data_IF_360312809645
#
_entry.id   IF_360312809645
#
_cell.length_a   1.000
_cell.length_b   1.000
_cell.length_c   1.000
_cell.angle_alpha   90.00
_cell.angle_beta   90.00
_cell.angle_gamma   90.00
#
_symmetry.space_group_name_H-M   'P 1'
#
loop_
_entity.id
_entity.type
_entity.pdbx_description
1 polymer ?
#
# COMPACT_ATOMS: atom_id res chain seq x y z
N UNK A 1 2.30 14.62 -9.86
CA UNK A 1 0.68 15.46 -9.24
C UNK A 1 0.03 14.43 -8.01
N UNK A 2 0.43 15.10 -7.20
CA UNK A 2 -0.33 14.27 -5.85
C UNK A 2 -2.28 14.26 -5.81
N UNK A 3 -2.72 13.34 -5.06
CA UNK A 3 -3.95 12.96 -5.44
C UNK A 3 -4.36 14.03 -4.05
N UNK A 4 -5.62 14.55 -4.31
CA UNK A 4 -6.69 15.51 -3.12
C UNK A 4 -6.97 14.66 -2.16
N UNK A 5 -6.90 15.30 -0.90
CA UNK A 5 -6.71 14.65 0.46
C UNK A 5 -7.93 14.61 0.92
N UNK A 6 -8.86 15.08 0.60
CA UNK A 6 -10.48 15.19 1.22
C UNK A 6 -11.81 15.16 0.15
N UNK A 7 -12.32 13.42 0.71
CA UNK A 7 -13.32 13.11 -0.21
C UNK A 7 -13.14 12.69 -1.59
N UNK A 8 -11.98 12.04 -2.27
CA UNK A 8 -11.99 11.66 -3.04
C UNK A 8 -10.80 10.37 -2.83
N UNK A 9 -11.85 8.89 -2.65
CA UNK A 9 -11.05 8.18 -1.68
C UNK A 9 -11.50 6.38 -1.99
N UNK A 10 -11.30 5.46 -1.15
CA UNK A 10 -11.76 4.81 -1.17
C UNK A 10 -13.70 4.52 -0.93
N UNK A 11 -14.31 5.66 -0.04
CA UNK A 11 -15.93 6.09 0.28
C UNK A 11 -16.49 6.94 -0.62
N UNK A 12 -15.27 6.71 -2.02
CA UNK A 12 -15.98 7.98 -3.26
C UNK A 12 -16.86 7.57 -3.74
N UNK A 13 -18.21 7.40 -4.19
CA UNK A 13 -19.25 6.87 -4.90
C UNK A 13 -18.78 6.74 -6.63
N UNK A 14 -17.98 7.35 -6.70
CA UNK A 14 -17.24 6.83 -8.09
C UNK A 14 -15.96 5.77 -8.26
N UNK A 15 -15.85 5.80 -6.49
CA UNK A 15 -14.90 4.58 -6.67
C UNK A 15 -15.58 3.45 -6.72
N UNK A 16 -15.22 3.21 -7.68
CA UNK A 16 -16.12 1.52 -7.96
C UNK A 16 -14.55 0.78 -8.32
N UNK A 17 -14.31 0.42 -7.18
CA UNK A 17 -12.98 -0.92 -7.29
C UNK A 17 -13.78 -1.93 -7.98
N UNK A 18 -12.80 -2.69 -8.47
CA UNK A 18 -13.25 -4.04 -9.63
C UNK A 18 -13.75 -3.47 -10.81
N UNK A 19 -14.70 -2.49 -10.83
CA UNK A 19 -15.09 -2.09 -12.15
C UNK A 19 -14.21 -1.90 -13.27
N UNK A 20 -13.95 -1.44 -14.56
CA UNK A 20 -13.89 -1.33 -15.78
C UNK A 20 -13.63 -0.05 -15.91
N UNK A 21 -14.85 1.23 -15.20
CA UNK A 21 -15.19 2.23 -15.37
C UNK A 21 -14.92 3.20 -14.20
N UNK A 22 -14.75 4.13 -13.85
CA UNK A 22 -15.02 4.89 -12.85
C UNK A 22 -13.54 5.51 -12.03
N UNK A 23 -13.41 6.32 -11.24
CA UNK A 23 -12.64 6.63 -10.40
C UNK A 23 -11.27 6.22 -10.32
N UNK A 24 -11.79 4.34 -9.30
CA UNK A 24 -10.82 3.60 -8.90
C UNK A 24 -9.92 3.42 -10.04
N UNK A 25 -10.27 2.69 -11.33
CA UNK A 25 -10.14 2.32 -12.65
C UNK A 25 -8.79 3.28 -13.31
N UNK A 26 -9.68 4.86 -13.54
CA UNK A 26 -8.33 5.89 -14.13
C UNK A 26 -7.15 6.00 -13.01
N UNK A 27 -7.49 5.99 -12.00
CA UNK A 27 -6.06 5.91 -10.93
C UNK A 27 -5.32 4.72 -10.91
N UNK A 28 -6.14 3.68 -10.67
CA UNK A 28 -4.91 2.50 -10.84
C UNK A 28 -4.20 2.80 -12.34
N UNK A 29 -4.73 2.94 -13.36
CA UNK A 29 -4.66 2.59 -14.73
C UNK A 29 -3.34 4.15 -14.82
N UNK A 30 -3.14 4.84 -14.23
CA UNK A 30 -1.91 6.15 -14.12
C UNK A 30 -1.28 5.36 -13.32
N UNK A 31 -1.66 5.19 -11.90
CA UNK A 31 -0.54 4.17 -11.00
C UNK A 31 0.37 3.08 -11.64
N UNK A 32 -0.53 1.96 -12.11
CA UNK A 32 0.43 1.24 -13.08
C UNK A 32 1.50 1.73 -14.06
N UNK A 33 1.11 2.50 -14.86
CA UNK A 33 1.62 3.07 -15.97
C UNK A 33 2.59 3.93 -15.79
N UNK A 34 2.56 4.58 -13.85
CA UNK A 34 3.94 5.06 -13.44
C UNK A 34 4.59 3.97 -12.83
N UNK A 35 4.31 3.05 -11.99
CA UNK A 35 5.38 2.19 -11.30
C UNK A 35 6.00 1.26 -11.90
N UNK A 36 4.94 0.70 -13.50
CA UNK A 36 5.48 -0.57 -14.40
C UNK A 36 6.30 0.18 -14.96
N UNK A 37 7.03 1.25 -15.31
CA UNK A 37 8.06 2.06 -15.81
C UNK A 37 9.47 1.20 -15.60
N UNK A 38 10.14 1.09 -14.55
CA UNK A 38 11.28 0.74 -13.87
C UNK A 38 10.99 0.21 -12.34
N UNK A 39 11.80 -0.85 -11.95
CA UNK A 39 12.15 -1.13 -10.87
C UNK A 39 13.04 0.06 -9.76
N UNK A 40 13.99 0.81 -10.48
CA UNK A 40 13.64 2.46 -9.73
C UNK A 40 12.91 2.86 -8.93
N UNK A 41 11.99 3.28 -10.03
CA UNK A 41 10.75 4.14 -9.94
C UNK A 41 9.98 3.35 -8.59
N UNK A 42 9.90 1.93 -8.60
CA UNK A 42 8.89 1.14 -7.34
C UNK A 42 9.66 2.05 -6.16
N UNK A 43 11.22 1.22 -6.04
CA UNK A 43 12.26 2.11 -5.19
C UNK A 43 12.17 3.23 -4.44
N UNK A 44 12.02 4.65 -5.60
CA UNK A 44 11.65 5.59 -5.02
C UNK A 44 10.49 6.02 -4.66
N UNK A 45 9.20 5.31 -5.31
CA UNK A 45 8.22 5.48 -4.40
C UNK A 45 7.63 4.75 -2.83
N UNK A 46 8.60 3.83 -3.01
CA UNK A 46 8.78 3.33 -1.55
C UNK A 46 9.06 4.15 -0.69
N UNK A 47 9.92 4.85 -1.32
CA UNK A 47 10.87 6.16 0.07
C UNK A 47 10.14 7.28 0.53
N UNK A 48 9.48 7.30 -1.24
CA UNK A 48 8.63 8.56 -1.15
C UNK A 48 7.50 8.13 0.28
N UNK A 49 6.82 7.14 0.05
CA UNK A 49 6.02 6.47 0.94
C UNK A 49 6.37 6.63 2.60
N UNK A 50 7.58 5.95 2.73
CA UNK A 50 7.79 5.86 3.78
C UNK A 50 8.61 7.72 4.41
N UNK A 51 8.89 8.35 3.61
CA UNK A 51 8.45 9.64 4.01
C UNK A 51 7.61 10.46 4.14
N UNK A 52 6.22 9.95 3.82
CA UNK A 52 4.73 10.84 3.85
C UNK A 52 4.63 11.56 2.91
N UNK A 53 5.51 11.20 1.60
CA UNK A 53 4.84 12.06 0.33
C UNK A 53 4.05 11.30 -0.66
N UNK A 54 3.93 9.98 -0.23
CA UNK A 54 2.77 9.47 -0.89
C UNK A 54 1.46 9.62 -0.06
N UNK A 55 0.45 10.23 -0.64
CA UNK A 55 -1.21 9.68 0.07
C UNK A 55 -1.10 8.47 0.56
N UNK A 56 -1.99 8.50 1.82
CA UNK A 56 -2.52 7.07 1.95
C UNK A 56 -3.24 6.40 0.93
N UNK A 57 -4.43 7.36 0.31
CA UNK A 57 -4.95 6.49 -0.01
C UNK A 57 -4.63 6.26 -1.68
N UNK A 58 -3.40 6.77 -2.21
CA UNK A 58 -2.70 5.92 -3.38
C UNK A 58 -2.01 5.12 -2.73
N UNK A 59 -1.65 5.01 -1.77
CA UNK A 59 -1.14 4.13 -1.11
C UNK A 59 -1.75 2.60 -0.73
N UNK A 60 -3.37 3.00 -0.55
CA UNK A 60 -4.06 1.45 -0.64
C UNK A 60 -4.04 0.99 -1.83
N UNK A 61 -4.36 2.04 -2.92
CA UNK A 61 -4.41 1.89 -4.13
C UNK A 61 -3.54 1.26 -4.58
N UNK A 62 -1.95 1.13 -4.70
CA UNK A 62 -0.95 0.34 -4.61
C UNK A 62 -0.61 -0.73 -4.11
N UNK A 63 -1.15 -1.13 -2.82
CA UNK A 63 -1.44 -1.96 -2.13
C UNK A 63 -2.57 -3.19 -2.37
N UNK A 64 -3.71 -2.43 -3.26
CA UNK A 64 -5.02 -3.16 -3.40
C UNK A 64 -4.92 -3.80 -4.76
N UNK A 65 -3.94 -3.12 -5.83
CA UNK A 65 -2.94 -3.70 -7.17
C UNK A 65 -1.86 -4.97 -7.22
N UNK A 66 -1.84 -4.42 -6.05
CA UNK A 66 -0.45 -5.71 -5.68
C UNK A 66 -1.34 -7.05 -5.11
N UNK A 67 -2.07 -6.87 -4.08
CA UNK A 67 -2.99 -7.83 -3.81
C UNK A 67 -3.97 -8.52 -4.92
N UNK A 68 -4.20 -8.17 -5.99
CA UNK A 68 -4.42 -8.61 -6.87
C UNK A 68 -4.04 -9.79 -7.96
N UNK A 69 -2.93 -9.05 -7.85
CA UNK A 69 -1.50 -9.87 -8.30
C UNK A 69 -1.46 -10.62 -7.75
N UNK A 70 -1.17 -10.83 -6.37
CA UNK A 70 -0.70 -11.79 -5.55
C UNK A 70 -1.61 -13.04 -5.43
N UNK A 71 -3.08 -12.77 -5.34
CA UNK A 71 -3.92 -13.60 -5.10
C UNK A 71 -3.74 -14.30 -6.76
N UNK A 72 -3.52 -14.00 -7.47
CA UNK A 72 -3.51 -14.74 -9.16
C UNK A 72 -2.39 -15.08 -9.02
N UNK A 73 -1.61 -15.42 -8.33
CA UNK A 73 -0.38 -15.69 -8.37
C UNK A 73 0.00 -16.83 -7.08
N UNK A 74 -1.08 -16.73 -5.70
CA UNK A 74 -1.23 -17.56 -4.62
C UNK A 74 -0.45 -17.39 -3.70
N UNK A 75 -0.18 -15.78 -3.36
CA UNK A 75 0.77 -16.16 -2.39
C UNK A 75 0.59 -14.44 -1.74
N UNK A 76 -0.98 -14.59 -1.80
CA UNK A 76 -1.43 -13.31 -1.15
C UNK A 76 -2.08 -13.78 0.43
N UNK A 77 -1.48 -14.81 1.06
CA UNK A 77 -1.53 -15.36 2.57
C UNK A 77 -2.61 -16.44 2.64
N UNK A 78 -2.59 -17.12 1.98
CA UNK A 78 -4.05 -17.92 1.30
C UNK A 78 -5.20 -17.33 1.60
N UNK A 79 -5.56 -16.23 1.12
CA UNK A 79 -6.92 -15.27 0.60
C UNK A 79 -7.23 -14.27 1.57
N UNK A 80 -6.13 -13.95 2.49
CA UNK A 80 -5.99 -12.83 3.78
C UNK A 80 -5.83 -11.63 3.24
N UNK A 81 -4.80 -11.51 1.94
CA UNK A 81 -4.57 -10.37 0.95
C UNK A 81 -6.24 -10.20 0.89
N UNK A 82 -6.62 -11.13 0.05
CA UNK A 82 -8.13 -10.36 -0.54
C UNK A 82 -8.95 -9.95 -0.03
N UNK A 83 -9.11 -10.80 0.95
CA UNK A 83 -10.21 -10.50 2.36
C UNK A 83 -9.70 -8.98 2.81
N UNK A 84 -8.61 -8.79 2.74
CA UNK A 84 -8.00 -7.51 2.99
C UNK A 84 -8.50 -6.11 2.20
N UNK A 85 -8.48 -6.59 1.05
CA UNK A 85 -8.89 -5.96 -0.68
C UNK A 85 -10.50 -5.74 -0.22
N UNK A 86 -10.84 -6.59 0.08
CA UNK A 86 -12.56 -6.40 0.36
C UNK A 86 -12.63 -5.60 1.34
N UNK A 87 -12.19 -5.76 2.61
CA UNK A 87 -12.65 -4.47 3.97
C UNK A 87 -12.44 -3.39 3.68
N UNK A 88 -11.28 -3.07 2.34
CA UNK A 88 -10.68 -1.75 1.76
C UNK A 88 -12.39 -0.91 0.87
N UNK A 89 -12.51 -1.76 0.08
CA UNK A 89 -13.95 -1.89 -0.74
C UNK A 89 -15.27 -1.73 0.11
N UNK A 90 -15.44 -2.40 1.11
CA UNK A 90 -16.22 -2.12 1.77
C UNK A 90 -15.82 -0.73 2.67
N UNK A 91 -15.06 0.20 2.96
CA UNK A 91 -14.62 1.10 3.44
C UNK A 91 -14.29 1.00 5.05
N UNK A 92 -14.13 -0.07 5.30
CA UNK A 92 -13.90 0.07 7.12
C UNK A 92 -12.98 0.22 6.88
N UNK A 93 -12.10 0.88 6.46
CA UNK A 93 -10.29 1.62 7.17
C UNK A 93 -10.75 3.16 6.48
N UNK A 94 -11.59 3.57 6.62
CA UNK A 94 -12.54 5.07 6.86
C UNK A 94 -12.96 5.71 8.36
N UNK A 95 -12.64 6.98 8.37
CA UNK A 95 -13.01 7.44 9.65
C UNK A 95 -12.06 7.55 10.61
N UNK A 96 -12.14 8.26 11.62
CA UNK A 96 -10.92 8.16 13.18
C UNK A 96 -10.33 7.02 13.12
N UNK A 97 -10.96 5.46 13.56
CA UNK A 97 -10.19 4.53 13.40
C UNK A 97 -9.53 3.93 12.00
N UNK A 98 -10.07 4.23 11.32
CA UNK A 98 -9.58 3.53 10.02
C UNK A 98 -8.14 3.15 9.56
N UNK A 99 -7.21 4.43 9.81
CA UNK A 99 -5.87 4.16 9.62
C UNK A 99 -5.48 3.31 10.40
N UNK A 100 -6.10 3.31 12.35
CA UNK A 100 -5.24 2.26 13.19
C UNK A 100 -5.95 0.69 13.11
N UNK A 101 -6.93 0.54 12.18
CA UNK A 101 -7.28 -0.50 11.69
C UNK A 101 -6.62 -1.27 10.78
N UNK A 102 -6.56 -0.22 9.71
CA UNK A 102 -5.46 -0.83 8.84
C UNK A 102 -3.96 -1.14 9.07
N UNK A 103 -3.33 -0.49 10.24
CA UNK A 103 -2.09 -0.81 10.44
C UNK A 103 -2.28 -2.22 10.96
N UNK A 104 -3.28 -2.42 12.02
CA UNK A 104 -3.19 -3.57 12.85
C UNK A 104 -3.68 -4.77 11.95
N UNK A 105 -4.03 -4.70 10.67
CA UNK A 105 -4.28 -5.56 9.52
C UNK A 105 -3.57 -6.40 8.76
N UNK A 106 -3.45 -5.16 8.55
CA UNK A 106 -1.62 -5.01 7.65
C UNK A 106 -0.41 -6.26 8.60
N UNK A 107 -0.39 -5.80 10.05
CA UNK A 107 0.61 -6.41 10.55
C UNK A 107 0.48 -7.84 10.50
N UNK A 108 -1.20 -8.13 10.77
CA UNK A 108 -1.46 -9.45 10.36
C UNK A 108 -1.03 -10.11 9.60
N UNK A 109 -1.12 -9.62 8.51
CA UNK A 109 -1.35 -10.16 6.76
C UNK A 109 0.01 -9.95 6.46
N UNK A 110 1.14 -9.09 7.17
CA UNK A 110 2.61 -9.74 7.47
C UNK A 110 3.19 -10.60 7.76
N UNK A 111 2.61 -11.52 9.00
CA UNK A 111 3.05 -12.48 9.48
C UNK A 111 3.01 -13.58 9.03
N UNK A 112 1.54 -13.59 8.20
CA UNK A 112 1.54 -14.99 7.09
C UNK A 112 1.93 -14.91 6.13
N UNK A 113 2.17 -13.59 5.37
CA UNK A 113 2.97 -13.55 4.06
C UNK A 113 4.45 -14.62 3.83
N UNK A 114 4.75 -14.65 2.53
CA UNK A 114 5.53 -15.65 2.37
C UNK A 114 6.95 -14.26 2.92
N UNK A 115 8.62 -14.74 3.73
CA UNK A 115 9.21 -13.80 3.36
C UNK A 115 10.05 -13.45 1.94
N UNK A 116 10.44 -12.50 2.15
CA UNK A 116 10.94 -12.03 0.85
C UNK A 116 12.46 -12.81 0.69
N UNK A 117 12.63 -12.86 -0.50
CA UNK A 117 13.76 -13.90 -0.56
C UNK A 117 14.80 -12.67 -0.35
N UNK A 118 15.98 -13.52 0.69
CA UNK A 118 16.89 -12.81 1.27
C UNK A 118 17.81 -12.17 0.63
N UNK A 119 17.99 -12.26 -0.86
CA UNK A 119 19.12 -11.49 -1.34
C UNK A 119 18.97 -10.35 -2.23
N UNK A 120 17.83 -8.95 -1.59
CA UNK A 120 17.28 -8.16 -1.59
C UNK A 120 18.13 -7.22 -0.19
N UNK A 121 19.38 -6.98 -0.20
CA UNK A 121 20.46 -6.50 0.83
C UNK A 121 20.28 -4.62 0.16
N UNK A 122 19.60 -3.86 -0.22
CA UNK A 122 19.68 -2.80 -0.05
C UNK A 122 19.57 -2.37 1.58
N UNK A 123 20.06 -1.75 2.44
CA UNK A 123 21.07 -0.59 2.13
C UNK A 123 20.55 1.00 2.91
N UNK A 124 19.67 0.22 3.22
CA UNK A 124 18.38 1.18 4.23
C UNK A 124 18.52 0.44 5.43
N UNK A 125 20.09 0.26 6.33
CA UNK A 125 19.93 0.75 7.80
C UNK A 125 18.98 2.54 8.03
N UNK A 126 17.93 1.98 8.25
CA UNK A 126 17.10 2.67 8.79
C UNK A 126 17.58 3.32 10.57
N UNK A 127 18.90 4.52 10.81
CA UNK A 127 19.16 4.49 11.64
C UNK A 127 18.24 5.62 12.49
N UNK A 128 17.69 4.74 13.43
CA UNK A 128 16.65 6.57 14.53
C UNK A 128 17.63 7.15 15.00
N UNK A 129 17.18 8.68 13.99
CA UNK A 129 18.05 9.68 14.83
C UNK A 129 17.24 10.36 15.79
N UNK A 130 17.76 9.81 17.30
CA UNK A 130 17.02 10.30 18.28
C UNK A 130 17.56 11.81 18.40
N UNK A 131 16.52 13.02 18.25
CA UNK A 131 16.02 13.54 19.16
C UNK A 131 14.94 14.39 18.91
N UNK A 132 14.01 14.50 19.31
CA UNK A 132 12.70 15.66 18.79
C UNK A 132 11.48 14.70 18.66
N UNK A 133 10.75 14.33 20.17
CA UNK A 133 9.52 14.30 20.56
C UNK A 133 8.53 13.86 18.79
N UNK A 134 9.09 12.18 18.89
CA UNK A 134 8.97 12.02 17.61
C UNK A 134 7.52 10.71 17.41
N UNK A 135 6.29 11.19 18.03
CA UNK A 135 4.96 10.06 17.20
C UNK A 135 4.87 10.53 16.00
N UNK A 136 5.21 9.60 15.40
CA UNK A 136 4.96 9.61 14.48
C UNK A 136 3.46 9.42 13.96
N UNK A 137 3.00 9.70 13.24
CA UNK A 137 1.60 10.52 13.07
C UNK A 137 0.48 9.02 12.50
N UNK A 138 -0.48 8.20 13.14
CA UNK A 138 -1.21 7.41 12.71
C UNK A 138 -0.69 6.87 10.83
N UNK A 139 -1.36 8.13 10.27
CA UNK A 139 -0.95 8.34 8.89
C UNK A 139 0.64 7.90 8.50
N UNK A 140 1.64 7.86 9.02
CA UNK A 140 2.63 7.59 8.92
C UNK A 140 2.76 6.17 8.98
N UNK A 141 2.25 5.36 10.43
CA UNK A 141 2.56 4.22 10.77
C UNK A 141 1.61 3.21 9.67
N UNK A 142 0.07 3.84 9.47
CA UNK A 142 0.16 3.26 8.11
C UNK A 142 0.56 2.65 7.07
N UNK A 143 1.17 4.06 6.42
CA UNK A 143 2.08 3.80 5.12
C UNK A 143 3.81 2.98 5.81
N UNK A 144 4.07 3.35 6.46
CA UNK A 144 5.32 2.20 6.83
C UNK A 144 4.89 0.99 6.53
N UNK A 145 3.58 0.38 6.93
CA UNK A 145 2.66 -0.60 7.32
C UNK A 145 2.82 -1.08 5.82
N UNK A 146 2.00 -0.33 5.11
CA UNK A 146 1.93 -0.75 4.04
C UNK A 146 3.17 -0.78 3.02
N UNK A 147 4.20 -0.05 3.25
CA UNK A 147 5.22 -0.26 2.36
C UNK A 147 5.84 -1.73 2.59
N UNK A 148 6.04 -2.19 3.96
CA UNK A 148 6.19 -3.16 4.29
C UNK A 148 5.54 -4.57 3.94
N UNK A 149 4.47 -4.28 3.56
CA UNK A 149 3.93 -5.37 2.92
C UNK A 149 3.63 -5.52 1.74
N UNK A 150 4.36 -4.10 0.46
CA UNK A 150 3.94 -4.05 -0.35
C UNK A 150 5.39 -5.32 -1.06
N UNK A 151 6.40 -4.70 0.31
CA UNK A 151 7.54 -5.58 0.31
C UNK A 151 7.73 -6.82 0.45
N UNK A 152 7.05 -7.47 1.28
CA UNK A 152 6.76 -8.94 1.47
C UNK A 152 6.02 -9.74 0.41
N UNK A 153 5.12 -8.89 -0.71
CA UNK A 153 4.19 -9.27 -2.27
C UNK A 153 5.54 -8.91 -3.06
N UNK A 154 6.37 -8.80 -2.49
CA UNK A 154 7.83 -9.40 -3.82
C UNK A 154 7.28 -7.54 -4.95
N UNK A 155 6.96 -6.40 -4.07
CA UNK A 155 6.67 -5.35 -5.13
C UNK A 155 7.78 -4.77 -5.81
N UNK A 156 9.21 -4.36 -5.75
CA UNK A 156 10.06 -4.37 -6.51
C UNK A 156 10.36 -5.31 -7.11
N UNK A 157 10.30 -6.47 -7.17
CA UNK A 157 10.29 -7.42 -8.35
C UNK A 157 9.68 -7.55 -9.45
N UNK A 158 8.03 -7.28 -9.33
CA UNK A 158 7.24 -7.73 -10.17
C UNK A 158 6.25 -6.19 -10.39
N UNK A 159 5.66 -6.09 -11.08
CA UNK A 159 5.02 -4.57 -12.09
C UNK A 159 3.52 -5.41 -11.26
N UNK A 160 2.65 -3.75 -10.84
CA UNK A 160 1.64 -3.96 -10.23
C UNK A 160 0.34 -4.74 -11.99
#
# INVERSE_FOLDING_TARGET
MALPSSGSGWSDPEWRWGSPVGKAHDLAMKLRGRLNRSRDVREEWIIELVEGRVSLEEAKLALGLRIQHAARAGIDGSGAGFLLMQEMAACKYEGQQGEENLCRDLEALTEILPSPPEKSVTGAEMKPDSDGDNRASTTQLAACAIAKTLLRMRFLADAL
#
